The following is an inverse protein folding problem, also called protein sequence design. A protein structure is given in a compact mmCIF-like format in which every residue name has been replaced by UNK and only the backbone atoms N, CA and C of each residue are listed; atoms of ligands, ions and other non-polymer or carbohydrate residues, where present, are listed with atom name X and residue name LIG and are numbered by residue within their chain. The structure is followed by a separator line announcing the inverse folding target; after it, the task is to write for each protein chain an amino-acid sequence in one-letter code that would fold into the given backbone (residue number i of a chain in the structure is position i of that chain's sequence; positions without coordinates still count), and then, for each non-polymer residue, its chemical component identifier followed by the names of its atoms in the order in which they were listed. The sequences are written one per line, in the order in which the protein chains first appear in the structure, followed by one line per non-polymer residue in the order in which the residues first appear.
data_IF_666389778057
#
_entry.id   IF_666389778057
#
_cell.length_a   1.000
_cell.length_b   1.000
_cell.length_c   1.000
_cell.angle_alpha   90.00
_cell.angle_beta   90.00
_cell.angle_gamma   90.00
#
_symmetry.space_group_name_H-M   'P 1'
#
loop_
_entity.id
_entity.type
_entity.pdbx_description
1 polymer ?
#
# COMPACT_ATOMS: atom_id res chain seq x y z
N UNK A 1 -50.92 34.90 -54.44
CA UNK A 1 -51.10 35.47 -53.33
C UNK A 1 -49.86 34.44 -52.53
N UNK A 2 -48.92 34.95 -52.05
CA UNK A 2 -48.02 34.27 -51.32
C UNK A 2 -48.43 33.72 -50.08
N UNK A 3 -48.13 32.06 -50.21
CA UNK A 3 -48.23 31.64 -48.68
C UNK A 3 -46.73 30.72 -48.44
N UNK A 4 -46.23 31.12 -47.68
CA UNK A 4 -45.18 31.25 -46.81
C UNK A 4 -44.85 30.32 -45.64
N UNK A 5 -43.40 29.58 -45.68
CA UNK A 5 -42.63 28.94 -44.74
C UNK A 5 -43.75 28.14 -43.56
N UNK A 6 -43.53 26.71 -43.06
CA UNK A 6 -42.26 26.44 -42.52
C UNK A 6 -41.89 25.26 -42.67
N UNK A 7 -40.65 25.01 -42.85
CA UNK A 7 -40.38 23.35 -42.70
C UNK A 7 -38.92 23.29 -41.21
N UNK A 8 -39.92 22.70 -40.20
CA UNK A 8 -38.96 22.87 -38.39
C UNK A 8 -38.18 21.49 -38.74
N UNK A 9 -37.00 21.93 -39.22
CA UNK A 9 -36.30 20.68 -38.83
C UNK A 9 -35.16 20.45 -37.58
N UNK A 10 -36.01 19.78 -37.24
CA UNK A 10 -35.31 18.70 -35.69
C UNK A 10 -33.83 18.77 -35.93
N UNK A 11 -33.22 19.54 -34.98
CA UNK A 11 -31.86 19.07 -34.92
C UNK A 11 -32.29 18.08 -33.84
N UNK A 12 -31.93 17.00 -33.50
CA UNK A 12 -31.52 16.54 -32.60
C UNK A 12 -29.48 16.60 -32.30
N UNK A 13 -28.99 16.90 -31.12
CA UNK A 13 -28.21 17.03 -30.95
C UNK A 13 -27.75 16.12 -30.25
N UNK A 14 -27.09 15.51 -30.91
CA UNK A 14 -26.32 14.01 -29.74
C UNK A 14 -24.89 14.39 -29.32
N UNK A 15 -25.54 14.58 -27.87
CA UNK A 15 -23.91 14.63 -27.42
C UNK A 15 -23.58 13.41 -27.14
N UNK A 16 -22.56 13.12 -28.13
CA UNK A 16 -21.70 11.83 -27.80
C UNK A 16 -21.41 12.08 -26.55
N UNK A 17 -21.39 11.04 -25.43
CA UNK A 17 -20.60 10.50 -24.53
C UNK A 17 -19.01 10.55 -25.01
N UNK A 18 -18.19 11.83 -24.56
CA UNK A 18 -16.85 11.72 -24.62
C UNK A 18 -16.23 10.46 -23.56
N UNK A 19 -16.05 8.62 -24.05
CA UNK A 19 -15.11 8.24 -23.44
C UNK A 19 -14.12 8.22 -23.02
N UNK A 20 -14.49 9.09 -22.19
CA UNK A 20 -12.97 9.01 -21.11
C UNK A 20 -11.86 7.48 -21.18
N UNK A 21 -11.06 7.68 -21.95
CA UNK A 21 -9.71 6.94 -22.31
C UNK A 21 -9.11 6.89 -21.32
N UNK A 22 -9.20 6.05 -20.09
CA UNK A 22 -8.87 6.31 -18.86
C UNK A 22 -7.17 5.70 -19.54
N UNK A 23 -6.05 6.40 -19.48
CA UNK A 23 -5.17 6.13 -19.56
C UNK A 23 -4.40 5.37 -18.94
N UNK A 24 -4.32 4.26 -19.02
CA UNK A 24 -3.49 2.80 -18.51
C UNK A 24 -2.06 3.24 -18.15
N UNK A 25 -1.56 4.13 -18.01
CA UNK A 25 -0.18 4.21 -17.87
C UNK A 25 0.28 2.94 -17.20
N UNK A 26 1.38 2.87 -18.24
CA UNK A 26 2.02 1.22 -18.37
C UNK A 26 3.06 1.36 -16.76
N UNK A 27 2.27 0.64 -15.87
CA UNK A 27 2.99 0.47 -14.20
C UNK A 27 4.01 -0.36 -14.65
N UNK A 28 5.08 -0.14 -15.34
CA UNK A 28 6.50 -1.09 -15.30
C UNK A 28 6.72 -1.46 -14.02
N UNK A 29 7.80 -2.62 -13.90
CA UNK A 29 8.26 -3.18 -12.80
C UNK A 29 9.20 -1.97 -12.24
N UNK A 30 9.93 -1.73 -11.12
CA UNK A 30 10.64 -0.72 -10.60
C UNK A 30 12.37 -1.66 -11.15
N UNK A 31 13.16 -1.02 -10.99
CA UNK A 31 14.40 -1.92 -10.75
C UNK A 31 14.62 -1.10 -9.97
N UNK A 32 15.72 -1.98 -9.03
CA UNK A 32 16.13 -2.39 -7.81
C UNK A 32 17.59 -2.35 -7.55
N UNK A 33 18.45 -1.70 -8.47
CA UNK A 33 19.80 -1.88 -8.81
C UNK A 33 20.81 -0.88 -7.88
N UNK A 34 20.01 -0.14 -7.05
CA UNK A 34 20.66 0.62 -5.47
C UNK A 34 19.98 0.47 -4.52
N UNK A 35 20.82 0.45 -2.97
CA UNK A 35 19.99 0.70 -1.97
C UNK A 35 19.89 1.65 -1.25
N UNK A 36 19.50 3.35 -2.37
CA UNK A 36 19.38 4.37 -1.84
C UNK A 36 17.92 4.66 -1.53
N UNK A 37 17.43 5.78 -0.98
CA UNK A 37 15.87 6.14 -0.49
C UNK A 37 14.90 6.42 -1.46
N UNK A 38 14.41 5.93 -1.80
CA UNK A 38 13.46 5.70 -2.59
C UNK A 38 12.38 6.80 -3.04
N UNK A 39 11.90 8.03 -3.57
CA UNK A 39 11.30 8.75 -3.68
C UNK A 39 9.79 8.27 -4.28
N UNK A 40 8.91 8.35 -3.30
CA UNK A 40 7.32 7.78 -3.96
C UNK A 40 6.83 8.98 -4.34
N UNK A 41 5.66 8.45 -5.25
CA UNK A 41 4.96 9.29 -6.03
C UNK A 41 3.72 9.61 -5.53
N UNK A 42 2.95 10.66 -5.78
CA UNK A 42 2.05 11.09 -5.11
C UNK A 42 0.47 10.13 -5.56
N UNK A 43 -0.12 9.56 -4.58
CA UNK A 43 -0.90 8.58 -4.81
C UNK A 43 -2.75 9.20 -5.84
N UNK A 44 -2.79 8.49 -6.45
CA UNK A 44 -4.35 8.65 -7.12
C UNK A 44 -5.39 8.53 -6.21
N UNK A 45 -5.97 9.73 -5.86
CA UNK A 45 -7.03 9.78 -4.83
C UNK A 45 -8.75 10.41 -5.40
N UNK A 46 -8.29 10.43 -7.16
CA UNK A 46 -9.85 10.09 -7.49
C UNK A 46 -9.98 9.20 -8.32
N UNK A 47 -9.24 8.47 -8.80
CA UNK A 47 -9.86 7.10 -9.56
C UNK A 47 -10.21 6.10 -8.46
N UNK A 48 -10.58 4.53 -9.39
CA UNK A 48 -10.04 3.34 -8.03
C UNK A 48 -11.41 3.18 -8.47
N UNK A 49 -11.59 1.24 -7.88
CA UNK A 49 -12.77 0.94 -8.01
C UNK A 49 -13.55 0.74 -6.96
N UNK A 50 -15.27 0.97 -6.98
CA UNK A 50 -16.17 0.97 -6.53
C UNK A 50 -16.00 0.84 -4.79
N UNK A 51 -15.84 1.10 -3.68
CA UNK A 51 -15.87 0.42 -2.84
C UNK A 51 -16.20 -0.76 -2.29
N UNK A 52 -17.37 -1.30 -2.69
CA UNK A 52 -18.19 -2.40 -2.22
C UNK A 52 -17.80 -3.54 -3.25
N UNK A 53 -17.78 -2.96 -4.59
CA UNK A 53 -16.70 -3.92 -5.22
C UNK A 53 -15.24 -4.65 -4.87
N UNK A 54 -14.55 -4.01 -4.21
CA UNK A 54 -13.28 -3.94 -3.51
C UNK A 54 -13.70 -4.67 -2.35
N UNK A 55 -14.30 -4.51 -1.40
CA UNK A 55 -15.03 -5.36 -0.39
C UNK A 55 -14.97 -6.93 -0.98
N UNK A 56 -16.15 -6.98 -2.45
CA UNK A 56 -16.44 -7.81 -2.52
C UNK A 56 -15.15 -9.00 -3.72
N UNK A 57 -14.60 -8.20 -4.20
CA UNK A 57 -13.06 -8.74 -4.99
C UNK A 57 -12.56 -9.16 -3.94
N UNK A 58 -12.39 -8.64 -2.28
CA UNK A 58 -10.87 -8.60 -1.72
C UNK A 58 -11.10 -10.16 -1.47
N UNK A 59 -10.02 -10.45 -1.36
CA UNK A 59 -9.51 -12.58 -0.79
C UNK A 59 -8.12 -12.39 -0.49
N UNK A 60 -7.73 -13.49 -0.10
CA UNK A 60 -6.25 -13.98 0.14
C UNK A 60 -5.98 -14.65 -0.77
N UNK A 61 -4.31 -14.57 -1.46
CA UNK A 61 -3.65 -15.05 -2.13
C UNK A 61 -2.51 -15.20 -1.82
N UNK A 62 -1.89 -16.47 -2.24
CA UNK A 62 -0.47 -16.91 -1.56
C UNK A 62 0.36 -17.30 -3.11
N UNK A 63 -0.05 -16.91 -3.73
CA UNK A 63 0.83 -17.35 -5.27
C UNK A 63 0.71 -16.23 -5.69
N UNK A 64 2.10 -15.60 -6.18
CA UNK A 64 3.15 -14.41 -6.49
C UNK A 64 4.24 -14.32 -7.06
N UNK A 65 4.13 -13.25 -8.20
CA UNK A 65 5.01 -12.79 -9.77
C UNK A 65 6.41 -12.43 -8.80
N UNK A 66 7.67 -13.11 -9.47
CA UNK A 66 8.70 -11.92 -8.46
C UNK A 66 8.93 -11.17 -8.77
N UNK A 67 7.91 -11.01 -10.21
CA UNK A 67 8.33 -9.20 -10.28
C UNK A 67 8.15 -8.23 -9.99
N UNK A 68 8.57 -7.36 -9.85
CA UNK A 68 8.76 -6.13 -8.99
C UNK A 68 7.90 -5.18 -9.33
N UNK A 69 7.35 -4.69 -8.15
CA UNK A 69 5.91 -3.90 -7.93
C UNK A 69 6.71 -2.52 -8.84
N UNK A 70 5.73 -2.07 -9.78
CA UNK A 70 5.55 -0.91 -10.01
C UNK A 70 5.94 0.52 -9.04
N UNK A 71 6.83 1.31 -9.59
CA UNK A 71 6.49 2.80 -8.24
C UNK A 71 4.87 3.36 -7.47
N UNK A 72 4.31 3.06 -8.51
CA UNK A 72 2.96 3.84 -8.51
C UNK A 72 2.01 2.99 -7.47
N UNK A 73 2.29 1.26 -7.51
CA UNK A 73 1.70 0.25 -6.56
C UNK A 73 2.14 0.50 -5.22
N UNK A 74 3.91 0.58 -5.56
CA UNK A 74 4.50 0.50 -3.97
C UNK A 74 3.85 1.69 -3.10
N UNK A 75 3.84 2.71 -3.74
CA UNK A 75 3.93 4.25 -3.13
C UNK A 75 2.27 4.11 -3.01
N UNK A 76 1.26 3.62 -3.62
CA UNK A 76 -0.26 3.41 -3.25
C UNK A 76 -0.15 2.83 -2.24
N UNK A 77 0.27 1.57 -2.20
CA UNK A 77 0.63 0.52 -0.86
C UNK A 77 0.62 1.13 0.18
N UNK A 78 1.68 1.58 0.06
CA UNK A 78 2.28 2.31 1.45
C UNK A 78 1.24 3.70 2.06
N UNK A 79 1.13 4.13 1.31
CA UNK A 79 -0.10 5.42 1.43
C UNK A 79 -1.64 4.96 2.06
N UNK A 80 -1.68 4.01 1.09
CA UNK A 80 -3.15 2.84 2.12
C UNK A 80 -3.06 2.36 3.15
N UNK A 81 -1.46 2.15 3.48
CA UNK A 81 -1.03 1.53 4.95
C UNK A 81 -1.12 2.13 5.92
N UNK A 82 -0.60 3.50 5.50
CA UNK A 82 -0.37 4.30 6.70
C UNK A 82 -0.18 5.98 6.23
N UNK A 83 -0.41 6.14 5.58
CA UNK A 83 -0.15 7.33 4.76
C UNK A 83 -1.21 8.46 5.17
N UNK A 84 -0.94 10.09 4.75
CA UNK A 84 -1.29 11.31 5.27
C UNK A 84 -1.86 11.53 3.90
N UNK A 85 -3.70 11.61 5.00
CA UNK A 85 -4.58 12.39 3.97
C UNK A 85 -5.32 13.31 4.07
N UNK A 86 -5.00 13.97 5.18
CA UNK A 86 -5.06 15.24 5.52
C UNK A 86 -4.21 16.27 5.69
N UNK A 87 -4.30 17.47 5.84
CA UNK A 87 -3.32 18.97 6.11
C UNK A 87 -2.82 18.67 7.85
N UNK A 88 -3.58 18.31 8.11
CA UNK A 88 -3.52 18.36 9.62
C UNK A 88 -2.60 17.27 10.48
N UNK A 89 -1.71 16.20 9.26
CA UNK A 89 -0.84 15.21 9.64
C UNK A 89 -1.69 14.07 9.87
N UNK A 90 -2.87 13.70 9.83
CA UNK A 90 -3.55 12.15 10.63
C UNK A 90 -3.26 11.68 9.34
N UNK A 91 -3.81 10.27 9.53
CA UNK A 91 -3.75 9.01 8.25
C UNK A 91 -4.25 8.39 7.60
N UNK A 92 -4.70 7.64 6.86
CA UNK A 92 -5.78 6.88 6.07
C UNK A 92 -5.94 5.47 6.80
N UNK A 93 -5.47 5.24 8.36
CA UNK A 93 -5.89 4.64 8.92
C UNK A 93 -6.20 5.54 10.53
N UNK A 94 -7.09 5.09 11.13
CA UNK A 94 -7.21 5.58 12.42
C UNK A 94 -6.29 5.40 13.67
N UNK A 95 -5.93 6.04 14.86
CA UNK A 95 -5.52 5.23 15.86
C UNK A 95 -6.01 6.13 17.20
N UNK A 96 -5.41 5.15 18.20
CA UNK A 96 -6.08 6.04 19.54
C UNK A 96 -5.30 6.98 19.65
N UNK A 97 -6.14 8.16 19.99
CA UNK A 97 -5.82 9.49 20.70
C UNK A 97 -4.72 9.94 19.72
N UNK A 98 -4.61 9.52 17.99
CA UNK A 98 -3.87 9.41 16.94
C UNK A 98 -2.14 9.91 17.20
N UNK A 99 -2.10 8.46 18.09
CA UNK A 99 -0.81 8.11 18.21
C UNK A 99 0.46 7.53 17.74
N UNK A 100 -0.34 6.81 16.36
CA UNK A 100 0.32 6.03 15.35
C UNK A 100 1.21 5.33 16.03
N UNK A 101 1.06 4.15 16.85
CA UNK A 101 2.17 3.70 17.68
C UNK A 101 2.76 2.49 16.41
N UNK A 102 2.41 2.22 15.36
CA UNK A 102 2.85 1.37 14.48
C UNK A 102 3.99 2.17 13.29
N UNK A 103 5.58 1.49 12.84
CA UNK A 103 6.02 2.14 12.03
C UNK A 103 6.09 0.80 10.75
N UNK A 104 5.94 1.21 9.63
CA UNK A 104 5.68 0.49 8.37
C UNK A 104 7.11 0.01 7.83
N UNK A 105 7.31 -0.69 7.55
CA UNK A 105 8.55 -0.87 6.81
C UNK A 105 8.35 -1.47 5.70
N UNK A 106 8.95 -1.86 4.43
CA UNK A 106 9.12 -2.49 3.46
C UNK A 106 10.53 -3.24 3.22
N UNK A 107 10.26 -4.96 3.15
CA UNK A 107 11.43 -5.73 2.82
C UNK A 107 11.16 -5.81 0.69
N UNK A 108 12.26 -5.37 0.64
CA UNK A 108 12.18 -5.76 -0.87
C UNK A 108 13.45 -6.33 -1.30
N UNK A 109 13.78 -6.74 -2.24
CA UNK A 109 14.72 -8.10 -3.06
C UNK A 109 16.34 -7.15 -2.44
N UNK A 110 16.30 -5.88 -2.30
CA UNK A 110 17.42 -5.49 -1.96
C UNK A 110 18.02 -4.84 -0.76
N UNK A 111 16.83 -5.05 0.24
CA UNK A 111 16.69 -4.29 1.73
C UNK A 111 15.15 -4.26 2.02
N UNK A 112 15.29 -3.34 3.65
CA UNK A 112 14.68 -3.22 4.04
C UNK A 112 14.31 -1.58 4.06
N UNK A 113 13.31 -1.27 4.25
CA UNK A 113 13.08 0.19 4.11
C UNK A 113 12.56 0.69 5.14
N UNK A 114 11.93 1.91 5.81
CA UNK A 114 11.14 2.29 6.77
C UNK A 114 10.40 3.24 5.39
N UNK A 115 9.05 3.67 5.82
CA UNK A 115 8.40 4.38 5.37
C UNK A 115 8.25 5.41 5.76
N UNK A 116 8.78 6.43 5.57
CA UNK A 116 8.79 8.24 5.92
C UNK A 116 7.76 8.54 5.75
N UNK A 117 6.50 8.62 6.38
CA UNK A 117 4.86 9.19 6.26
C UNK A 117 4.90 10.55 6.19
N UNK A 118 5.45 11.56 6.68
CA UNK A 118 6.22 12.86 6.46
C UNK A 118 6.32 13.85 4.80
N UNK A 119 7.73 12.51 4.49
CA UNK A 119 8.29 13.22 3.04
C UNK A 119 7.73 11.97 2.27
N UNK A 120 6.86 11.31 2.22
CA UNK A 120 6.17 9.60 1.13
C UNK A 120 7.62 9.62 0.81
N UNK A 121 8.14 8.90 1.40
CA UNK A 121 9.25 8.07 0.83
C UNK A 121 10.12 6.88 1.58
N UNK A 122 10.43 6.05 1.35
CA UNK A 122 11.19 4.42 1.65
C UNK A 122 12.58 4.97 2.02
N UNK A 123 13.16 5.06 2.99
CA UNK A 123 14.19 5.43 3.97
C UNK A 123 15.04 4.23 3.77
N UNK A 124 16.09 4.29 3.74
CA UNK A 124 16.92 2.96 3.84
C UNK A 124 17.21 2.57 4.98
N UNK A 125 17.39 1.23 5.31
CA UNK A 125 17.33 0.54 6.88
C UNK A 125 18.75 -0.58 7.15
N UNK A 126 18.47 -1.31 6.24
CA UNK A 126 19.66 -2.40 5.95
C UNK A 126 19.66 -3.08 4.81
N UNK A 127 20.61 -3.09 3.60
CA UNK A 127 20.94 -3.60 2.73
C UNK A 127 20.99 -5.05 2.32
N UNK A 128 20.27 -5.94 1.31
CA UNK A 128 20.27 -7.22 1.23
C UNK A 128 18.85 -7.93 1.37
N UNK A 129 18.96 -9.50 1.25
CA UNK A 129 17.62 -9.93 1.06
C UNK A 129 17.39 -10.34 2.18
N UNK A 130 15.96 -9.76 2.99
CA UNK A 130 15.29 -10.22 4.19
C UNK A 130 14.49 -11.06 4.24
N UNK A 131 13.84 -11.14 2.97
CA UNK A 131 12.69 -12.20 2.50
C UNK A 131 12.30 -12.85 3.85
N UNK A 132 12.92 -14.00 3.67
CA UNK A 132 13.08 -14.98 4.36
C UNK A 132 12.91 -14.99 6.01
N UNK A 133 13.54 -13.50 6.32
CA UNK A 133 12.99 -12.84 7.83
C UNK A 133 11.59 -12.48 8.06
N UNK A 134 11.61 -11.81 6.71
CA UNK A 134 9.67 -10.79 6.55
C UNK A 134 9.05 -12.43 7.02
N UNK A 135 8.82 -13.53 6.89
CA UNK A 135 8.33 -14.32 7.15
C UNK A 135 8.35 -16.00 6.99
N UNK A 136 8.09 -17.35 7.29
CA UNK A 136 8.12 -18.68 7.16
C UNK A 136 8.01 -19.56 5.93
N UNK A 137 6.89 -18.82 5.91
CA UNK A 137 6.13 -19.67 4.17
C UNK A 137 6.68 -19.17 2.73
N UNK A 138 6.69 -20.30 2.14
CA UNK A 138 7.52 -20.26 0.81
C UNK A 138 7.09 -19.12 0.01
N UNK A 139 5.69 -18.42 -0.07
CA UNK A 139 5.80 -17.60 -0.89
C UNK A 139 5.88 -15.77 -0.11
N UNK A 140 6.29 -15.66 1.32
CA UNK A 140 7.03 -14.42 1.34
C UNK A 140 8.42 -14.50 0.82
N UNK A 141 9.53 -15.74 0.05
CA UNK A 141 10.17 -14.97 -0.55
C UNK A 141 10.27 -14.91 -2.09
N UNK A 142 8.73 -15.44 -2.36
CA UNK A 142 8.65 -15.26 -4.00
C UNK A 142 8.17 -13.78 -4.26
N UNK A 143 7.13 -13.79 -3.17
CA UNK A 143 6.67 -11.72 -3.61
C UNK A 143 7.68 -10.99 -3.61
N UNK A 144 7.75 -9.74 -3.91
CA UNK A 144 8.13 -8.81 -4.35
C UNK A 144 8.39 -7.86 -3.13
N UNK A 145 6.98 -7.50 -2.31
CA UNK A 145 6.89 -6.86 -1.25
C UNK A 145 6.63 -7.69 -0.02
N UNK A 146 7.09 -7.36 1.45
CA UNK A 146 6.71 -7.93 2.70
C UNK A 146 6.70 -6.22 3.26
N UNK A 147 5.33 -5.84 3.84
CA UNK A 147 5.10 -5.13 4.94
C UNK A 147 5.53 -5.61 5.85
N UNK A 148 6.10 -4.40 6.58
CA UNK A 148 5.90 -4.91 8.37
C UNK A 148 5.44 -4.10 8.99
N UNK A 149 4.43 -4.34 9.66
CA UNK A 149 4.00 -3.22 10.75
C UNK A 149 4.66 -3.51 12.21
N UNK A 150 5.26 -2.63 12.69
CA UNK A 150 6.28 -3.16 14.17
C UNK A 150 5.67 -1.94 15.56
N UNK A 151 5.45 -2.13 16.32
CA UNK A 151 5.14 -1.11 17.07
C UNK A 151 6.58 -0.21 17.71
N UNK A 152 6.15 0.53 18.07
CA UNK A 152 7.52 1.41 18.57
C UNK A 152 6.98 1.75 19.86
N UNK A 153 7.63 1.22 21.47
CA UNK A 153 7.08 1.74 22.52
C UNK A 153 7.59 3.35 22.54
N UNK A 154 6.47 4.08 23.43
CA UNK A 154 6.57 5.36 23.72
C UNK A 154 7.03 5.58 25.48
N UNK A 155 6.93 4.25 26.39
CA UNK A 155 7.10 4.57 27.43
C UNK A 155 7.44 2.91 27.77
N UNK A 156 8.16 2.21 28.77
CA UNK A 156 8.59 0.99 29.22
C UNK A 156 7.18 0.39 29.84
N UNK A 157 6.07 1.26 29.99
CA UNK A 157 4.53 0.63 30.14
C UNK A 157 4.10 0.71 29.19
N UNK A 158 4.45 0.71 28.26
CA UNK A 158 3.46 0.74 26.91
C UNK A 158 2.65 -0.66 26.43
N UNK A 159 1.54 -0.63 26.69
CA UNK A 159 0.72 -2.27 26.04
C UNK A 159 0.49 -2.51 24.84
N UNK A 160 1.12 -2.89 23.60
CA UNK A 160 1.00 -2.76 22.46
C UNK A 160 -0.23 -2.81 21.77
N UNK A 161 -1.44 -3.52 22.56
CA UNK A 161 -2.71 -3.42 22.34
C UNK A 161 -3.48 -2.63 20.77
N UNK A 162 -3.04 -0.97 21.17
CA UNK A 162 -3.42 -0.35 20.39
C UNK A 162 -2.61 -0.80 19.02
N UNK A 163 -1.94 -1.00 19.17
CA UNK A 163 -0.94 -0.67 18.02
C UNK A 163 -1.71 -2.73 16.92
N UNK A 164 -2.19 -3.29 17.76
CA UNK A 164 -2.71 -4.96 17.20
C UNK A 164 -3.87 -3.82 16.64
N UNK A 165 -4.86 -3.72 17.16
CA UNK A 165 -5.92 -2.92 16.69
C UNK A 165 -5.92 -2.22 14.93
N UNK A 166 -4.55 -1.14 15.26
CA UNK A 166 -4.23 -0.02 14.42
C UNK A 166 -3.78 -1.13 12.95
N UNK A 167 -2.69 -2.12 13.37
CA UNK A 167 -2.23 -3.00 12.30
C UNK A 167 -3.17 -3.51 11.08
N UNK A 168 -4.43 -4.12 11.90
CA UNK A 168 -5.69 -4.83 11.39
C UNK A 168 -6.56 -3.42 10.42
N UNK A 169 -6.12 -2.26 10.51
CA UNK A 169 -6.55 -1.17 9.38
C UNK A 169 -6.16 -1.23 8.95
N UNK A 170 -4.75 -1.10 8.82
CA UNK A 170 -3.84 -1.32 7.78
C UNK A 170 -3.69 -2.16 6.95
N UNK A 171 -4.05 -3.05 7.52
CA UNK A 171 -3.68 -4.14 6.63
C UNK A 171 -5.00 -4.82 5.57
N UNK A 172 -6.54 -4.26 6.41
CA UNK A 172 -7.79 -3.97 5.35
C UNK A 172 -7.76 -2.96 4.53
N UNK A 173 -6.83 -1.74 4.75
CA UNK A 173 -6.47 -0.99 4.02
C UNK A 173 -5.82 -1.33 2.31
N UNK A 174 -4.83 -2.26 3.01
CA UNK A 174 -3.81 -2.99 2.13
C UNK A 174 -4.54 -3.86 0.95
N UNK A 175 -5.74 -4.55 1.83
CA UNK A 175 -6.32 -5.80 1.34
C UNK A 175 -7.29 -5.37 -0.07
N UNK A 176 -7.95 -3.85 0.75
CA UNK A 176 -9.17 -3.47 -0.25
C UNK A 176 -8.53 -2.74 -1.62
N UNK A 177 -7.29 -2.16 -1.81
CA UNK A 177 -6.51 -1.46 -2.60
C UNK A 177 -6.14 -2.35 -3.52
N UNK A 178 -5.15 -3.39 -2.92
CA UNK A 178 -5.01 -4.88 -3.59
C UNK A 178 -6.42 -5.48 -4.63
N UNK A 179 -7.08 -5.51 -3.62
CA UNK A 179 -8.47 -5.82 -4.53
C UNK A 179 -9.33 -4.81 -6.00
N UNK A 180 -8.54 -3.39 -5.99
CA UNK A 180 -9.19 -2.42 -6.40
C UNK A 180 -8.33 -2.66 -8.12
N UNK A 181 -6.66 -2.78 -7.55
CA UNK A 181 -5.24 -2.64 -8.68
C UNK A 181 -5.22 -4.28 -9.39
N UNK A 182 -6.26 -5.09 -8.17
CA UNK A 182 -5.94 -6.56 -9.26
C UNK A 182 -4.67 -7.12 -8.59
N UNK A 183 -4.10 -6.41 -7.52
CA UNK A 183 -3.23 -7.29 -6.74
C UNK A 183 -3.13 -8.35 -5.72
N UNK A 184 -2.58 -9.17 -5.58
CA UNK A 184 -2.34 -10.10 -4.92
C UNK A 184 -2.15 -9.51 -3.44
N UNK A 185 -2.45 -10.41 -1.85
CA UNK A 185 -1.97 -10.18 -1.06
C UNK A 185 -2.40 -11.37 0.22
N UNK A 186 -1.62 -11.44 1.29
CA UNK A 186 -1.75 -12.28 1.99
C UNK A 186 -1.36 -11.23 3.78
N UNK A 187 -2.05 -11.54 4.80
CA UNK A 187 -1.89 -10.91 6.34
C UNK A 187 -1.55 -11.83 6.71
N UNK A 188 -0.48 -11.72 7.68
CA UNK A 188 0.50 -12.64 8.69
C UNK A 188 0.76 -11.92 9.93
N UNK A 189 0.62 -13.10 10.71
CA UNK A 189 0.74 -12.75 12.73
C UNK A 189 2.02 -13.55 12.60
N UNK A 190 2.55 -13.59 11.58
CA UNK A 190 4.11 -14.62 11.85
C UNK A 190 5.14 -14.19 11.23
N UNK A 191 6.42 -14.09 11.79
CA UNK A 191 8.03 -13.41 11.08
C UNK A 191 8.99 -14.59 11.80
N UNK A 192 10.34 -14.27 11.60
CA UNK A 192 11.38 -14.72 12.03
C UNK A 192 12.00 -13.37 12.84
N UNK A 193 10.92 -13.23 13.79
CA UNK A 193 10.48 -11.55 14.68
C UNK A 193 12.28 -11.47 15.80
N UNK A 194 12.75 -12.36 16.38
CA UNK A 194 13.92 -12.43 16.88
C UNK A 194 15.32 -11.58 15.97
N UNK A 195 15.31 -12.69 14.79
CA UNK A 195 16.28 -12.30 13.73
C UNK A 195 16.04 -11.06 13.02
N UNK A 196 15.50 -10.65 12.73
CA UNK A 196 14.16 -9.74 11.61
C UNK A 196 14.64 -8.44 12.70
N UNK A 197 14.57 -8.25 14.08
CA UNK A 197 14.46 -7.34 14.87
C UNK A 197 15.81 -6.84 14.93
N UNK A 198 16.63 -7.73 14.93
CA UNK A 198 17.82 -7.89 15.01
C UNK A 198 19.12 -7.32 13.91
N UNK A 199 17.98 -7.71 12.55
CA UNK A 199 18.91 -7.48 11.55
C UNK A 199 18.15 -6.38 11.09
N UNK A 200 17.17 -5.35 11.97
CA UNK A 200 16.98 -4.11 11.16
C UNK A 200 17.74 -3.28 12.84
N UNK A 201 18.30 -4.16 13.62
CA UNK A 201 19.07 -2.95 14.77
C UNK A 201 17.74 -2.06 15.25
N UNK A 202 16.84 -3.46 15.29
CA UNK A 202 15.45 -2.48 16.60
C UNK A 202 15.34 -3.48 17.54
N UNK A 203 16.15 -3.59 18.65
CA UNK A 203 16.17 -4.28 19.48
C UNK A 203 15.60 -3.87 20.90
N UNK A 204 15.61 -3.00 21.19
CA UNK A 204 15.01 -2.38 21.98
C UNK A 204 13.74 -1.43 22.00
N UNK A 205 12.62 -1.84 23.01
CA UNK A 205 11.27 -0.83 22.85
C UNK A 205 10.40 -1.02 21.44
N UNK A 206 11.05 -2.20 20.58
CA UNK A 206 9.99 -2.58 18.89
C UNK A 206 9.38 -3.79 19.29
N UNK A 207 8.18 -3.94 18.42
CA UNK A 207 7.21 -5.58 18.64
C UNK A 207 7.05 -5.42 17.23
N UNK A 208 7.17 -6.99 16.95
CA UNK A 208 6.68 -7.35 15.30
C UNK A 208 4.96 -7.46 16.02
N UNK A 209 3.94 -6.90 15.21
CA UNK A 209 3.01 -6.99 15.11
C UNK A 209 2.47 -7.71 14.18
N UNK A 210 2.71 -7.20 12.84
CA UNK A 210 1.90 -7.98 11.88
C UNK A 210 2.47 -7.82 10.59
N UNK A 211 2.19 -8.80 9.82
CA UNK A 211 3.03 -8.65 8.04
C UNK A 211 2.30 -8.67 6.86
N UNK A 212 2.69 -8.24 5.84
CA UNK A 212 1.67 -8.12 4.74
C UNK A 212 2.30 -8.49 3.81
N UNK A 213 2.09 -9.69 2.92
CA UNK A 213 2.76 -10.51 1.66
C UNK A 213 1.88 -9.46 0.63
N UNK A 214 2.29 -8.63 -0.68
CA UNK A 214 2.03 -7.95 -1.79
C UNK A 214 2.60 -8.24 -2.76
N UNK A 215 1.91 -8.51 -4.11
CA UNK A 215 2.84 -8.71 -5.23
C UNK A 215 1.75 -9.00 -6.57
N UNK A 216 2.33 -8.97 -7.33
CA UNK A 216 1.00 -9.37 -8.80
C UNK A 216 0.98 -11.16 -8.87
#
# INVERSE_FOLDING_TARGET
MRNLLLAVTLIVASTAFGQSTSSKSKNNSMELKTFDTIQLVAPDTLGGMPLMQAISRRKTDRQFDSRNLSLKHLSEILWVANGKNRANGKRTVPSAMARYPLHTYAVLTNGIYFYNVEKHRLEPIVEGNFKSLAGRQDFVETAPLNLLFIAKARSETDNFNAAMLDSGYCGQNVYLYCASEGLKCVVRAGAQEVGLLKGMRLETGFKFILAQTVGY
#
